data_IF_505868309026
#
_entry.id   IF_505868309026
#
_cell.length_a   1.000
_cell.length_b   1.000
_cell.length_c   1.000
_cell.angle_alpha   90.00
_cell.angle_beta   90.00
_cell.angle_gamma   90.00
#
_symmetry.space_group_name_H-M   'P 1'
#
loop_
_entity.id
_entity.type
_entity.pdbx_description
1 polymer ?
#
# COMPACT_ATOMS: atom_id res chain seq x y z
N UNK A 1 -4.05 -18.28 -2.41
CA UNK A 1 -4.99 -17.30 -2.55
C UNK A 1 -6.19 -16.86 -1.31
N UNK A 2 -6.03 -16.18 -0.53
CA UNK A 2 -7.01 -16.25 0.90
C UNK A 2 -8.45 -15.95 0.61
N UNK A 3 -9.00 -16.33 1.20
CA UNK A 3 -10.61 -16.29 0.82
C UNK A 3 -11.42 -14.94 0.38
N UNK A 4 -10.41 -13.81 1.13
CA UNK A 4 -10.97 -12.16 1.15
C UNK A 4 -10.66 -11.42 -0.13
N UNK A 5 -9.60 -12.16 -0.95
CA UNK A 5 -8.54 -11.55 -2.27
C UNK A 5 -9.69 -12.34 -3.62
N UNK A 6 -10.18 -13.33 -3.08
CA UNK A 6 -10.80 -13.58 -4.92
C UNK A 6 -11.80 -12.64 -5.59
N UNK A 7 -12.83 -11.68 -5.02
CA UNK A 7 -13.24 -10.64 -5.79
C UNK A 7 -11.86 -9.45 -6.32
N UNK A 8 -11.08 -8.84 -5.45
CA UNK A 8 -9.92 -8.40 -6.13
C UNK A 8 -9.05 -8.74 -7.51
N UNK A 9 -8.78 -10.14 -7.58
CA UNK A 9 -8.68 -10.63 -8.87
C UNK A 9 -8.51 -10.01 -10.16
N UNK A 10 -10.21 -9.75 -10.33
CA UNK A 10 -10.84 -9.73 -11.74
C UNK A 10 -10.98 -8.12 -11.96
N UNK A 11 -10.67 -6.98 -10.59
CA UNK A 11 -10.40 -5.67 -10.36
C UNK A 11 -9.16 -5.34 -10.85
N UNK A 12 -8.16 -5.98 -10.54
CA UNK A 12 -6.42 -5.75 -10.82
C UNK A 12 -6.55 -6.21 -12.33
N UNK A 13 -7.01 -7.44 -12.83
CA UNK A 13 -7.02 -7.68 -14.10
C UNK A 13 -7.30 -6.52 -15.09
N UNK A 14 -8.41 -5.66 -14.90
CA UNK A 14 -9.38 -4.97 -15.32
C UNK A 14 -8.28 -3.51 -15.26
N UNK A 15 -7.71 -3.34 -13.64
CA UNK A 15 -7.05 -1.92 -13.55
C UNK A 15 -5.89 -2.34 -14.79
N UNK A 16 -5.16 -3.39 -14.99
CA UNK A 16 -3.98 -3.53 -15.77
C UNK A 16 -4.20 -3.60 -16.75
N UNK A 17 -5.59 -3.67 -17.64
CA UNK A 17 -5.75 -3.43 -18.90
C UNK A 17 -6.47 -2.05 -18.93
N UNK A 18 -6.93 -1.56 -17.78
CA UNK A 18 -6.97 -0.01 -18.57
C UNK A 18 -5.21 0.79 -18.60
N UNK A 19 -4.34 0.55 -17.71
CA UNK A 19 -3.32 0.89 -17.80
C UNK A 19 -2.31 1.20 -19.25
N UNK A 20 -2.76 -0.30 -19.37
CA UNK A 20 -1.83 -0.93 -20.53
C UNK A 20 -2.59 0.34 -21.85
N UNK A 21 -3.87 0.08 -21.91
CA UNK A 21 -4.60 0.78 -23.11
C UNK A 21 -4.52 2.97 -22.45
N UNK A 22 -4.44 3.11 -21.56
CA UNK A 22 -4.45 4.42 -21.10
C UNK A 22 -2.61 5.21 -21.60
N UNK A 23 -1.77 4.40 -21.22
CA UNK A 23 -0.26 4.46 -21.61
C UNK A 23 -0.11 5.23 -22.88
N UNK A 24 -0.83 4.43 -23.95
CA UNK A 24 -0.59 4.26 -25.52
C UNK A 24 -1.53 6.05 -25.66
N UNK A 25 -2.68 6.23 -24.93
CA UNK A 25 -3.33 7.66 -25.23
C UNK A 25 -2.94 8.70 -24.17
N UNK A 26 -1.73 8.52 -23.77
CA UNK A 26 -1.56 9.45 -22.22
C UNK A 26 -0.19 10.22 -23.29
N UNK A 27 -0.20 11.56 -23.36
CA UNK A 27 0.76 12.53 -23.90
C UNK A 27 2.10 12.22 -23.62
N UNK A 28 3.32 11.91 -24.07
CA UNK A 28 4.34 11.39 -23.59
C UNK A 28 5.04 12.55 -22.95
N UNK A 29 5.61 12.17 -21.28
CA UNK A 29 6.25 13.34 -20.65
C UNK A 29 5.77 14.24 -19.75
N UNK A 30 3.79 13.74 -20.04
CA UNK A 30 3.11 14.70 -19.06
C UNK A 30 3.09 13.86 -17.57
N UNK A 31 2.61 14.38 -16.58
CA UNK A 31 2.36 13.69 -15.23
C UNK A 31 1.63 12.37 -15.19
N UNK A 32 0.90 12.43 -15.72
CA UNK A 32 -0.15 11.28 -16.40
C UNK A 32 0.79 9.98 -16.84
N UNK A 33 1.24 10.53 -17.61
CA UNK A 33 2.13 9.79 -18.90
C UNK A 33 3.15 8.87 -17.77
N UNK A 34 3.41 10.05 -17.32
CA UNK A 34 4.49 9.32 -16.10
C UNK A 34 4.00 8.52 -14.88
N UNK A 35 2.97 8.82 -14.14
CA UNK A 35 2.23 7.98 -13.78
C UNK A 35 1.74 6.69 -13.90
N UNK A 36 1.52 6.55 -15.62
CA UNK A 36 1.33 4.90 -16.03
C UNK A 36 2.15 4.42 -15.95
N UNK A 37 3.66 5.29 -16.32
CA UNK A 37 4.72 4.30 -16.44
C UNK A 37 5.57 3.82 -15.70
N UNK A 38 4.98 4.51 -14.51
CA UNK A 38 5.46 4.02 -13.52
C UNK A 38 5.06 3.08 -12.78
N UNK A 39 3.25 3.12 -12.87
CA UNK A 39 2.55 1.80 -12.05
C UNK A 39 2.55 0.69 -13.30
N UNK A 40 3.38 1.22 -14.59
CA UNK A 40 3.30 -0.07 -14.85
C UNK A 40 3.92 -0.98 -14.57
N UNK A 41 5.26 -0.57 -14.56
CA UNK A 41 6.80 -1.09 -13.82
C UNK A 41 6.48 -1.94 -12.37
N UNK A 42 4.92 -1.64 -11.81
CA UNK A 42 4.77 -2.39 -10.31
C UNK A 42 3.86 -2.87 -10.69
N UNK A 43 3.15 -2.97 -11.45
CA UNK A 43 1.72 -4.17 -11.91
C UNK A 43 2.23 -5.71 -11.72
N UNK A 44 3.29 -5.46 -12.19
CA UNK A 44 3.71 -7.20 -12.38
C UNK A 44 4.19 -8.02 -10.61
N UNK A 45 4.62 -6.85 -9.91
CA UNK A 45 4.36 -7.37 -8.46
C UNK A 45 3.25 -7.06 -7.83
N UNK A 46 3.01 -6.57 -7.89
CA UNK A 46 0.87 -5.90 -7.42
C UNK A 46 -0.06 -7.21 -7.55
N UNK A 47 0.39 -8.47 -8.77
CA UNK A 47 -0.06 -9.53 -8.73
C UNK A 47 0.14 -10.19 -7.29
N UNK A 48 1.34 -10.15 -7.24
CA UNK A 48 1.65 -11.60 -6.22
C UNK A 48 1.34 -11.47 -4.72
N UNK A 49 0.35 -10.66 -4.11
CA UNK A 49 -0.36 -10.72 -3.29
C UNK A 49 -1.87 -11.60 -3.47
N UNK A 50 -1.85 -11.75 -4.51
CA UNK A 50 -3.22 -12.26 -5.04
C UNK A 50 -2.73 -13.99 -5.10
N UNK A 51 -1.78 -14.27 -4.73
CA UNK A 51 -1.07 -15.62 -4.57
C UNK A 51 0.04 -16.14 -3.25
N UNK A 52 0.59 -14.91 -3.37
CA UNK A 52 1.13 -14.65 -1.77
C UNK A 52 0.19 -14.45 -0.33
N UNK A 53 0.00 -15.54 0.22
CA UNK A 53 -0.71 -15.55 1.37
C UNK A 53 -0.27 -14.50 2.81
N UNK A 54 1.30 -13.76 2.50
CA UNK A 54 1.75 -13.16 3.60
C UNK A 54 1.49 -11.71 3.48
N UNK A 55 1.55 -11.50 2.21
CA UNK A 55 1.27 -10.03 1.48
C UNK A 55 -0.21 -9.65 1.52
N UNK A 56 0.07 -8.05 2.21
CA UNK A 56 -1.65 -7.55 2.94
C UNK A 56 -1.45 -7.16 1.21
N UNK A 57 -2.95 -6.51 0.70
CA UNK A 57 -3.14 -5.55 -0.42
C UNK A 57 -2.98 -4.18 -0.18
N UNK A 58 -2.98 -4.05 1.27
CA UNK A 58 -2.59 -2.22 1.66
C UNK A 58 -1.00 -2.60 2.35
N UNK A 59 -0.64 -1.41 2.69
CA UNK A 59 0.77 -1.18 2.80
C UNK A 59 0.50 -0.62 4.33
N UNK A 60 -0.29 -0.70 5.28
CA UNK A 60 -0.61 -0.43 6.65
C UNK A 60 0.20 -0.56 7.94
N UNK A 61 0.90 -2.04 7.32
CA UNK A 61 1.74 -2.94 8.34
C UNK A 61 3.27 -1.90 7.77
N UNK A 62 3.77 -1.82 6.50
CA UNK A 62 4.57 -0.80 6.62
C UNK A 62 4.87 0.52 7.18
N UNK A 63 3.71 1.31 7.27
CA UNK A 63 3.23 2.61 7.60
C UNK A 63 3.31 2.23 9.13
N UNK A 64 2.74 1.73 9.53
CA UNK A 64 2.85 1.32 11.08
C UNK A 64 4.19 1.47 11.36
N UNK A 65 4.67 0.50 10.97
CA UNK A 65 6.76 0.04 11.23
C UNK A 65 7.46 1.37 11.02
N UNK A 66 6.58 2.27 9.98
CA UNK A 66 8.18 3.25 9.71
C UNK A 66 7.65 4.45 10.40
N UNK A 67 6.54 4.70 11.19
CA UNK A 67 5.51 5.94 11.57
C UNK A 67 6.23 5.73 13.15
N UNK A 68 6.93 5.46 13.81
CA UNK A 68 7.57 5.38 14.75
C UNK A 68 9.24 5.97 14.66
N UNK A 69 9.70 6.19 13.37
CA UNK A 69 11.04 6.64 13.20
C UNK A 69 10.76 8.02 12.48
N UNK A 70 9.68 8.24 11.92
CA UNK A 70 9.18 9.65 11.33
C UNK A 70 8.78 10.50 12.27
N UNK A 71 8.26 9.70 13.33
CA UNK A 71 7.94 10.45 14.70
C UNK A 71 8.81 11.03 15.65
N UNK A 72 9.61 10.09 15.44
CA UNK A 72 11.37 10.67 16.23
C UNK A 72 11.91 11.57 15.52
N UNK A 73 11.53 12.03 14.61
CA UNK A 73 12.82 12.96 13.50
C UNK A 73 11.82 14.27 14.14
N UNK A 74 10.66 13.92 14.23
CA UNK A 74 9.62 15.81 13.99
C UNK A 74 9.36 16.13 16.01
N UNK A 75 9.70 15.10 16.94
CA UNK A 75 9.30 15.24 18.09
C UNK A 75 10.81 15.34 19.36
N UNK A 76 10.97 14.40 18.42
CA UNK A 76 12.81 14.04 18.91
C UNK A 76 12.35 12.57 19.60
N UNK A 77 13.35 11.29 19.04
CA UNK A 77 13.17 10.21 19.04
C UNK A 77 13.14 9.41 20.53
N UNK A 78 13.34 10.61 21.59
CA UNK A 78 13.45 10.05 23.71
C UNK A 78 11.81 10.27 23.55
N UNK A 79 11.26 11.58 23.31
CA UNK A 79 9.96 11.74 24.05
C UNK A 79 9.08 10.13 23.87
N UNK A 80 9.58 9.48 22.41
CA UNK A 80 8.58 8.58 22.21
C UNK A 80 8.77 7.59 22.76
N UNK A 81 9.66 6.77 23.47
CA UNK A 81 10.09 5.72 24.76
C UNK A 81 8.85 5.96 26.10
N UNK A 82 8.78 7.39 26.26
CA UNK A 82 8.27 7.69 27.70
C UNK A 82 6.59 7.61 28.07
N UNK A 83 6.37 7.16 26.85
CA UNK A 83 4.66 6.74 26.41
C UNK A 83 4.60 5.34 26.00
N UNK A 84 4.87 4.16 27.43
CA UNK A 84 4.27 2.74 27.06
C UNK A 84 2.84 3.21 26.98
N UNK A 85 2.45 2.25 26.10
CA UNK A 85 0.93 2.18 25.83
C UNK A 85 0.27 1.80 27.04
N UNK A 86 -0.16 2.36 27.98
CA UNK A 86 -1.47 1.90 28.35
C UNK A 86 -2.74 1.37 27.46
N UNK A 87 -2.07 0.02 27.79
CA UNK A 87 -3.45 -1.20 27.42
C UNK A 87 -5.00 -0.54 27.39
N UNK A 88 -5.48 0.15 25.84
CA UNK A 88 -6.99 0.77 26.26
C UNK A 88 -7.57 -0.59 26.82
N UNK A 89 -8.50 -0.06 28.03
CA UNK A 89 -9.03 -0.98 29.11
C UNK A 89 -10.18 -0.86 28.01
N UNK A 90 -10.61 -1.61 27.29
CA UNK A 90 -12.27 -1.85 27.07
C UNK A 90 -13.24 -2.57 28.06
N UNK A 91 -13.68 -1.34 28.72
CA UNK A 91 -14.35 -1.30 29.77
C UNK A 91 -15.77 -1.10 28.82
N UNK A 92 -16.37 -2.46 28.65
CA UNK A 92 -17.56 -2.72 28.75
C UNK A 92 -17.98 -3.80 29.31
N UNK A 93 -18.14 -3.72 30.53
CA UNK A 93 -19.29 -4.10 31.48
C UNK A 93 -19.07 -3.30 33.23
#
# INVERSE_FOLDING_TARGET
MKPGWKKSAPIIEDFIKYVDIEIANALPKSPLGEAFAYSQKLLSSFRLFLTDGFLEIDNNASERCIKSFVLGRKIGFSIIRQGELEPVQLFTA
#
